data_IF_145101272415
#
_entry.id   IF_145101272415
#
_cell.length_a   1.000
_cell.length_b   1.000
_cell.length_c   1.000
_cell.angle_alpha   90.00
_cell.angle_beta   90.00
_cell.angle_gamma   90.00
#
_symmetry.space_group_name_H-M   'P 1'
#
loop_
_entity.id
_entity.type
_entity.pdbx_description
1 polymer ?
#
# COMPACT_ATOMS: atom_id res chain seq x y z
N UNK A 1 44.98 -24.58 43.29
CA UNK A 1 44.79 -25.87 43.31
C UNK A 1 43.85 -26.15 42.25
N UNK A 2 44.07 -26.48 40.80
CA UNK A 2 43.18 -26.38 39.82
C UNK A 2 42.22 -28.34 39.85
N UNK A 3 41.17 -27.52 39.13
CA UNK A 3 39.85 -28.79 39.35
C UNK A 3 39.22 -28.71 38.30
N UNK A 4 39.24 -27.99 36.71
CA UNK A 4 38.24 -28.14 35.65
C UNK A 4 37.67 -29.55 35.51
N UNK A 5 36.18 -29.42 35.50
CA UNK A 5 35.46 -30.66 34.86
C UNK A 5 36.13 -31.08 33.44
N UNK A 6 35.72 -32.54 32.95
CA UNK A 6 36.03 -33.22 31.93
C UNK A 6 35.65 -32.84 31.01
N UNK A 7 35.94 -32.67 28.99
CA UNK A 7 34.78 -32.49 27.59
C UNK A 7 35.26 -33.96 27.67
N UNK A 8 33.76 -34.40 27.08
CA UNK A 8 33.48 -35.58 26.38
C UNK A 8 32.62 -34.99 24.70
N UNK A 9 33.09 -35.16 24.21
CA UNK A 9 33.78 -36.80 23.30
C UNK A 9 33.28 -36.85 22.10
N UNK A 10 33.76 -36.11 20.90
CA UNK A 10 33.08 -36.48 19.75
C UNK A 10 33.06 -37.71 19.15
N UNK A 11 31.64 -38.05 18.44
CA UNK A 11 31.79 -39.30 17.92
C UNK A 11 32.66 -38.69 16.08
N UNK A 12 33.25 -39.47 15.75
CA UNK A 12 33.84 -39.63 15.03
C UNK A 12 33.11 -40.66 13.73
N UNK A 13 33.17 -40.74 12.36
CA UNK A 13 32.39 -41.12 11.45
C UNK A 13 32.01 -42.98 11.42
N UNK A 14 31.11 -43.42 11.42
CA UNK A 14 30.81 -44.68 10.56
C UNK A 14 30.83 -45.13 9.24
N UNK A 15 31.20 -46.29 8.73
CA UNK A 15 31.48 -46.34 7.10
C UNK A 15 30.34 -46.55 6.09
N UNK A 16 30.64 -46.28 4.88
CA UNK A 16 29.56 -46.66 3.56
C UNK A 16 29.65 -47.88 2.91
N UNK A 17 28.80 -48.02 2.08
CA UNK A 17 28.79 -49.45 0.60
C UNK A 17 27.22 -49.04 1.17
N UNK A 18 26.92 -49.51 -0.14
CA UNK A 18 26.55 -49.56 -1.52
C UNK A 18 25.70 -48.96 -2.58
N UNK A 19 26.24 -48.24 -3.02
CA UNK A 19 26.05 -47.83 -4.45
C UNK A 19 25.55 -48.62 -5.48
N UNK A 20 23.85 -48.72 -5.50
CA UNK A 20 23.78 -49.32 -6.92
C UNK A 20 23.42 -48.48 -8.04
N UNK A 21 24.13 -49.09 -9.21
CA UNK A 21 23.95 -49.32 -10.58
C UNK A 21 23.41 -50.07 -10.77
N UNK A 22 22.40 -49.84 -12.02
CA UNK A 22 21.69 -50.98 -13.09
C UNK A 22 20.80 -49.67 -13.90
N UNK A 23 20.35 -49.86 -15.33
CA UNK A 23 21.20 -49.29 -16.21
C UNK A 23 20.65 -48.50 -17.77
N UNK A 24 20.70 -48.21 -18.71
CA UNK A 24 20.52 -47.72 -19.71
C UNK A 24 19.87 -48.59 -20.43
N UNK A 25 18.92 -48.27 -21.33
CA UNK A 25 18.09 -49.24 -22.57
C UNK A 25 16.79 -49.96 -22.39
N UNK A 26 15.59 -48.67 -22.77
CA UNK A 26 14.69 -49.25 -22.64
C UNK A 26 13.52 -47.84 -23.58
N UNK A 27 12.90 -48.05 -24.65
CA UNK A 27 12.40 -47.26 -25.64
C UNK A 27 10.67 -45.86 -24.93
N UNK A 28 10.68 -45.21 -25.58
CA UNK A 28 9.89 -44.23 -25.27
C UNK A 28 8.42 -44.81 -25.38
N UNK A 29 7.65 -44.76 -24.39
CA UNK A 29 6.11 -45.37 -24.78
C UNK A 29 5.38 -44.30 -24.58
N UNK A 30 4.55 -44.29 -25.84
CA UNK A 30 3.45 -43.44 -26.35
C UNK A 30 3.08 -42.56 -25.13
N UNK A 31 2.45 -41.08 -25.34
CA UNK A 31 1.83 -40.45 -24.63
C UNK A 31 0.65 -40.02 -26.10
N UNK A 32 -0.82 -40.51 -24.93
CA UNK A 32 -1.62 -40.35 -25.85
C UNK A 32 -2.31 -38.55 -26.69
N UNK A 33 -2.21 -38.88 -27.73
CA UNK A 33 -3.13 -37.18 -29.20
C UNK A 33 -4.08 -37.16 -28.46
N UNK A 34 -4.09 -35.73 -27.74
CA UNK A 34 -5.09 -34.82 -27.74
C UNK A 34 -5.05 -34.00 -28.72
N UNK A 35 -5.86 -34.09 -29.72
CA UNK A 35 -5.90 -33.57 -31.39
C UNK A 35 -6.16 -31.97 -31.10
N UNK A 36 -5.47 -31.22 -31.89
CA UNK A 36 -5.52 -29.84 -32.09
C UNK A 36 -6.83 -29.34 -32.25
N UNK A 37 -7.28 -28.26 -32.18
CA UNK A 37 -8.17 -27.57 -32.52
C UNK A 37 -8.09 -26.43 -34.07
N UNK A 38 -9.35 -26.47 -34.81
CA UNK A 38 -8.52 -26.07 -36.21
C UNK A 38 -8.67 -24.35 -36.21
N UNK A 39 -8.03 -23.99 -36.98
CA UNK A 39 -7.60 -22.74 -37.44
C UNK A 39 -9.26 -21.99 -37.78
N UNK A 40 -9.43 -21.28 -37.41
CA UNK A 40 -10.42 -20.19 -38.12
C UNK A 40 -9.72 -19.08 -39.11
N UNK A 41 -9.95 -19.56 -40.21
CA UNK A 41 -9.06 -18.59 -41.55
C UNK A 41 -10.01 -17.52 -41.27
N UNK A 42 -9.60 -16.25 -41.81
CA UNK A 42 -9.94 -14.88 -42.10
C UNK A 42 -10.65 -14.90 -43.13
N UNK A 43 -11.91 -14.81 -43.71
CA UNK A 43 -12.11 -14.55 -45.02
C UNK A 43 -13.53 -13.43 -45.02
N UNK A 44 -12.56 -12.06 -46.04
CA UNK A 44 -13.58 -11.42 -46.25
C UNK A 44 -14.47 -11.60 -47.97
N UNK A 45 -15.33 -11.22 -48.01
CA UNK A 45 -15.32 -11.08 -49.37
C UNK A 45 -15.69 -9.64 -49.80
N UNK A 46 -15.26 -9.19 -51.08
CA UNK A 46 -15.89 -7.61 -51.89
C UNK A 46 -16.66 -8.76 -52.94
N UNK A 47 -17.01 -7.49 -53.48
CA UNK A 47 -17.79 -7.23 -55.10
C UNK A 47 -19.12 -8.41 -55.08
N UNK A 48 -20.30 -7.79 -55.53
CA UNK A 48 -20.93 -7.46 -57.10
C UNK A 48 -20.88 -8.42 -57.74
N UNK A 49 -22.52 -8.52 -57.80
CA UNK A 49 -23.11 -8.80 -59.27
C UNK A 49 -24.63 -8.56 -59.51
N UNK A 50 -24.87 -7.28 -60.26
CA UNK A 50 -26.41 -6.83 -60.55
C UNK A 50 -27.36 -7.83 -61.28
N UNK A 51 -28.53 -8.41 -61.38
CA UNK A 51 -29.46 -7.67 -62.44
C UNK A 51 -30.75 -7.94 -61.68
N UNK A 52 -31.55 -7.48 -62.19
CA UNK A 52 -33.44 -7.86 -61.68
C UNK A 52 -34.10 -6.81 -61.61
N UNK A 53 -34.17 -5.78 -62.56
CA UNK A 53 -35.02 -4.42 -62.58
C UNK A 53 -36.71 -4.98 -62.35
N UNK A 54 -37.00 -4.11 -61.55
CA UNK A 54 -38.67 -4.07 -61.51
C UNK A 54 -39.62 -2.70 -61.01
N UNK A 55 -39.14 -1.71 -61.15
CA UNK A 55 -40.08 -0.50 -61.68
C UNK A 55 -40.78 -0.12 -60.13
N UNK A 56 -41.03 0.68 -59.45
CA UNK A 56 -41.76 1.92 -58.88
C UNK A 56 -41.41 2.77 -58.97
N UNK A 57 -42.02 4.28 -58.76
CA UNK A 57 -41.71 5.08 -58.73
C UNK A 57 -41.54 5.93 -57.10
N UNK A 58 -40.55 6.56 -56.69
CA UNK A 58 -40.41 7.22 -55.65
C UNK A 58 -41.74 8.43 -55.07
N UNK A 59 -42.12 8.73 -54.19
CA UNK A 59 -42.51 10.29 -53.41
C UNK A 59 -41.21 10.54 -52.14
N UNK A 60 -40.52 11.41 -52.63
CA UNK A 60 -39.85 12.21 -51.64
C UNK A 60 -40.35 12.77 -50.55
N UNK A 61 -40.42 12.51 -49.38
CA UNK A 61 -41.13 12.75 -47.78
C UNK A 61 -39.56 13.06 -47.33
N UNK A 62 -39.57 14.33 -46.66
CA UNK A 62 -38.89 14.91 -45.72
C UNK A 62 -38.43 14.14 -44.17
N UNK A 63 -37.75 13.64 -43.81
CA UNK A 63 -37.53 13.69 -42.45
C UNK A 63 -38.00 14.28 -41.96
N UNK A 64 -38.57 15.02 -41.01
CA UNK A 64 -38.98 15.34 -39.83
C UNK A 64 -38.22 15.16 -38.82
N UNK A 65 -37.12 15.85 -38.39
CA UNK A 65 -35.85 15.85 -37.09
C UNK A 65 -37.23 15.92 -35.55
N UNK A 66 -37.26 15.29 -34.98
CA UNK A 66 -37.94 15.10 -33.80
C UNK A 66 -36.83 16.31 -33.07
N UNK A 67 -37.34 17.33 -32.84
CA UNK A 67 -37.02 18.29 -31.64
C UNK A 67 -37.23 17.73 -30.54
N UNK A 68 -36.42 17.30 -29.51
CA UNK A 68 -36.47 17.33 -28.05
C UNK A 68 -36.78 18.57 -27.39
N UNK A 69 -38.07 18.65 -27.04
CA UNK A 69 -38.72 20.10 -26.57
C UNK A 69 -37.69 19.96 -25.13
N UNK A 70 -36.92 21.01 -24.97
CA UNK A 70 -36.30 20.98 -23.37
C UNK A 70 -37.75 21.51 -22.14
N UNK A 71 -37.63 21.00 -21.43
CA UNK A 71 -38.54 21.11 -20.01
C UNK A 71 -37.58 22.46 -19.37
N UNK A 72 -38.41 23.45 -18.95
CA UNK A 72 -38.00 24.48 -17.99
C UNK A 72 -37.49 23.93 -16.99
N UNK A 73 -36.36 24.75 -15.65
CA UNK A 73 -35.91 24.33 -14.77
C UNK A 73 -37.00 24.65 -13.50
N UNK A 74 -37.08 23.91 -12.36
CA UNK A 74 -37.92 24.37 -11.36
C UNK A 74 -37.74 25.54 -10.79
N UNK A 75 -38.72 25.85 -10.04
CA UNK A 75 -38.30 27.79 -9.41
C UNK A 75 -37.63 27.71 -8.08
N UNK A 76 -36.59 28.16 -7.30
CA UNK A 76 -35.81 28.49 -6.28
C UNK A 76 -36.94 28.08 -5.13
N UNK A 77 -36.30 27.58 -3.96
CA UNK A 77 -36.77 27.07 -2.74
C UNK A 77 -36.71 28.28 -2.13
N UNK A 78 -38.07 29.09 -1.27
CA UNK A 78 -37.85 30.14 -0.21
C UNK A 78 -36.69 29.89 0.95
N UNK A 79 -35.98 30.98 1.78
CA UNK A 79 -35.27 31.50 2.60
C UNK A 79 -35.63 30.88 3.68
N UNK A 80 -35.16 30.26 4.80
CA UNK A 80 -35.68 30.19 6.18
C UNK A 80 -35.81 31.13 7.07
N UNK A 81 -36.69 30.99 8.13
CA UNK A 81 -37.29 32.56 8.65
C UNK A 81 -35.59 32.92 9.55
N UNK A 82 -36.01 34.07 9.71
CA UNK A 82 -34.91 34.71 10.75
C UNK A 82 -35.62 34.12 12.07
N UNK A 83 -34.22 33.66 12.67
CA UNK A 83 -34.28 33.86 13.98
C UNK A 83 -33.84 34.63 14.40
N UNK A 84 -35.21 34.84 15.69
CA UNK A 84 -34.79 36.33 16.45
C UNK A 84 -33.73 35.79 17.47
N UNK A 85 -32.84 36.67 17.60
CA UNK A 85 -32.40 36.51 19.37
C UNK A 85 -33.25 37.36 20.29
N UNK A 86 -33.81 36.05 20.96
CA UNK A 86 -34.63 36.67 22.57
C UNK A 86 -33.54 35.99 23.49
N UNK A 87 -33.15 36.97 24.55
CA UNK A 87 -32.52 36.59 25.87
C UNK A 87 -33.25 36.17 26.86
N UNK A 88 -32.79 35.30 27.30
CA UNK A 88 -32.67 35.38 28.88
C UNK A 88 -34.33 34.56 29.59
N UNK A 89 -34.01 34.20 30.99
CA UNK A 89 -33.58 34.15 32.07
C UNK A 89 -33.06 33.10 33.12
N UNK A 90 -32.05 33.26 34.27
CA UNK A 90 -31.82 32.54 35.04
C UNK A 90 -32.58 32.67 36.19
N UNK A 91 -32.23 31.11 37.28
CA UNK A 91 -32.25 31.48 38.54
C UNK A 91 -32.07 29.71 39.05
N UNK A 92 -30.88 29.90 39.63
CA UNK A 92 -30.21 29.51 41.06
C UNK A 92 -31.51 28.71 41.40
N UNK A 93 -31.33 27.57 42.17
CA UNK A 93 -29.79 27.34 43.88
C UNK A 93 -30.32 25.81 43.64
N UNK A 94 -28.78 25.63 44.07
CA UNK A 94 -28.47 24.62 45.83
C UNK A 94 -28.85 22.87 45.56
N UNK A 95 -27.69 22.55 45.53
CA UNK A 95 -27.53 20.76 46.62
C UNK A 95 -25.61 20.35 45.18
N UNK A 96 -24.92 20.47 46.20
CA UNK A 96 -23.88 20.16 46.19
C UNK A 96 -23.91 18.72 46.66
N UNK A 97 -23.82 17.94 45.80
CA UNK A 97 -23.55 16.07 46.18
C UNK A 97 -22.74 15.62 44.59
N UNK A 98 -21.56 15.29 44.21
CA UNK A 98 -21.33 14.43 43.28
C UNK A 98 -22.22 12.97 42.87
N UNK A 99 -22.51 12.70 41.91
CA UNK A 99 -23.13 11.56 41.61
C UNK A 99 -22.23 9.89 41.54
N UNK A 100 -22.24 9.15 42.45
CA UNK A 100 -21.49 7.90 42.56
C UNK A 100 -20.76 7.62 41.32
N UNK A 101 -19.31 8.07 41.39
CA UNK A 101 -18.91 7.25 40.60
C UNK A 101 -18.80 5.88 39.56
N UNK A 102 -19.93 5.50 38.82
CA UNK A 102 -19.55 4.19 38.10
C UNK A 102 -18.52 3.49 37.57
N UNK A 103 -17.89 2.73 38.26
CA UNK A 103 -16.65 1.74 37.82
C UNK A 103 -16.13 2.61 35.95
N UNK A 104 -15.40 3.28 35.67
CA UNK A 104 -14.95 3.28 34.54
C UNK A 104 -14.14 2.19 33.90
N UNK A 105 -14.77 1.80 33.03
CA UNK A 105 -13.93 0.50 31.85
C UNK A 105 -13.45 1.04 30.84
N UNK A 106 -12.10 2.06 31.66
CA UNK A 106 -11.30 2.79 30.55
C UNK A 106 -10.15 2.59 30.87
N UNK A 107 -10.44 1.45 29.91
CA UNK A 107 -8.92 0.87 29.25
C UNK A 107 -8.82 1.83 27.99
N UNK A 108 -7.51 1.81 27.92
CA UNK A 108 -7.29 2.60 26.44
C UNK A 108 -8.21 1.88 25.11
N UNK A 109 -9.28 3.03 24.71
CA UNK A 109 -9.97 2.55 24.14
C UNK A 109 -8.94 2.81 22.44
N UNK A 110 -8.64 2.24 21.22
CA UNK A 110 -8.18 3.24 20.46
C UNK A 110 -9.36 3.54 19.51
N UNK A 111 -9.37 4.66 19.65
CA UNK A 111 -9.84 5.55 18.72
C UNK A 111 -9.34 6.06 17.69
N UNK A 112 -9.25 5.18 16.39
CA UNK A 112 -8.39 5.47 15.32
C UNK A 112 -8.61 7.42 15.29
N UNK A 113 -7.65 7.74 14.80
CA UNK A 113 -7.58 9.07 14.55
C UNK A 113 -9.33 10.23 14.39
N UNK A 114 -9.48 10.96 14.58
CA UNK A 114 -10.39 11.79 14.38
C UNK A 114 -10.54 12.10 12.92
N UNK A 115 -11.48 12.29 12.10
CA UNK A 115 -10.86 13.25 10.91
C UNK A 115 -11.22 14.78 11.06
N UNK A 116 -10.62 15.31 12.01
CA UNK A 116 -10.79 16.37 12.39
C UNK A 116 -9.15 17.12 13.00
N UNK A 117 -8.35 17.99 11.78
CA UNK A 117 -7.71 19.10 12.03
C UNK A 117 -7.07 19.84 13.14
N UNK A 118 -6.69 18.53 13.80
CA UNK A 118 -4.92 19.29 14.84
C UNK A 118 -4.53 18.37 14.88
N UNK A 119 -3.25 18.11 14.91
CA UNK A 119 -2.19 17.61 16.45
C UNK A 119 -2.00 16.27 16.48
N UNK A 120 -1.39 15.52 15.70
CA UNK A 120 -0.17 14.43 15.90
C UNK A 120 -1.11 12.91 15.92
N UNK A 121 -1.17 12.42 14.64
CA UNK A 121 -0.80 10.89 14.87
C UNK A 121 -1.00 10.53 13.31
N UNK A 122 -0.24 9.49 12.57
CA UNK A 122 0.21 9.33 11.57
C UNK A 122 -1.08 8.61 10.31
N UNK A 123 -1.90 8.67 10.41
CA UNK A 123 -3.10 7.98 9.78
C UNK A 123 -4.42 9.10 9.38
N UNK A 124 -4.54 9.36 8.32
CA UNK A 124 -5.93 10.27 8.10
C UNK A 124 -6.21 10.04 6.61
N UNK A 125 -7.74 9.43 6.69
CA UNK A 125 -8.65 9.48 5.54
C UNK A 125 -8.73 10.23 3.70
N UNK A 126 -9.33 10.10 3.22
CA UNK A 126 -9.16 10.28 1.89
C UNK A 126 -10.03 11.30 0.99
N UNK A 127 -11.20 11.56 2.07
CA UNK A 127 -11.99 11.97 1.13
C UNK A 127 -12.71 14.01 1.91
N UNK A 128 -12.18 14.73 1.21
CA UNK A 128 -12.90 16.17 1.18
C UNK A 128 -12.44 16.87 -0.01
N UNK A 129 -12.72 18.46 -0.43
CA UNK A 129 -12.53 18.69 -1.58
C UNK A 129 -10.90 20.37 -1.60
N UNK A 130 -11.18 20.53 -2.21
CA UNK A 130 -9.56 21.24 -2.01
C UNK A 130 -10.15 22.90 -2.60
N UNK A 131 -9.51 23.53 -1.77
CA UNK A 131 -9.38 25.43 -1.76
C UNK A 131 -8.65 25.98 -1.55
N UNK A 132 -8.00 26.31 -2.33
CA UNK A 132 -6.49 27.76 -2.37
C UNK A 132 -5.05 27.49 -2.14
N UNK A 133 -4.43 28.37 -2.82
CA UNK A 133 -3.78 28.10 -4.16
C UNK A 133 -1.92 27.95 -3.59
N UNK A 134 -1.37 27.42 -4.99
CA UNK A 134 -0.38 26.84 -4.83
C UNK A 134 0.98 28.05 -4.47
N UNK A 135 2.29 27.51 -4.12
CA UNK A 135 3.32 28.12 -4.06
C UNK A 135 4.93 26.99 -4.13
N UNK A 136 5.21 27.08 -5.22
CA UNK A 136 6.32 26.22 -6.09
C UNK A 136 7.59 25.96 -4.90
N UNK A 137 8.28 25.35 -4.77
CA UNK A 137 9.41 24.97 -4.09
C UNK A 137 10.61 23.85 -4.96
N UNK A 138 11.87 24.70 -5.08
CA UNK A 138 12.71 24.19 -5.37
C UNK A 138 13.74 23.38 -3.88
N UNK A 139 13.75 21.99 -3.87
CA UNK A 139 14.57 21.62 -2.87
C UNK A 139 15.85 22.07 -3.30
N UNK A 140 16.84 22.81 -2.56
CA UNK A 140 18.17 22.67 -2.94
C UNK A 140 18.78 21.97 -1.82
N UNK A 141 19.62 21.20 -2.52
CA UNK A 141 20.57 19.72 -1.81
C UNK A 141 22.39 20.74 -1.54
N UNK A 142 22.15 20.51 -0.28
CA UNK A 142 23.70 21.62 0.00
C UNK A 142 24.33 19.74 -0.36
N UNK A 143 25.49 20.07 -1.44
CA UNK A 143 26.26 19.07 -2.38
C UNK A 143 27.23 18.22 -1.63
N UNK A 144 27.80 19.23 -0.82
CA UNK A 144 29.00 19.16 -1.00
C UNK A 144 30.11 18.24 0.06
N UNK A 145 29.22 16.64 0.62
CA UNK A 145 30.03 15.41 1.08
C UNK A 145 29.62 14.02 0.74
N UNK A 146 28.42 14.22 -0.13
CA UNK A 146 27.79 12.76 -0.20
C UNK A 146 28.21 12.29 -2.42
N UNK A 147 29.07 11.73 -2.19
CA UNK A 147 30.14 11.01 -3.28
C UNK A 147 29.17 9.71 -3.48
N UNK A 148 28.08 10.28 -4.50
CA UNK A 148 27.62 9.10 -4.91
C UNK A 148 28.72 8.23 -6.31
N UNK A 149 28.75 7.13 -6.16
CA UNK A 149 29.93 6.21 -7.06
C UNK A 149 29.52 6.44 -8.31
N UNK A 150 28.48 7.02 -8.73
CA UNK A 150 28.98 7.78 -10.25
C UNK A 150 29.02 8.91 -10.61
N UNK A 151 29.56 9.84 -9.15
CA UNK A 151 30.31 11.22 -10.03
C UNK A 151 31.48 11.34 -10.35
N UNK A 152 32.35 10.18 -10.89
CA UNK A 152 33.55 9.64 -11.21
C UNK A 152 33.59 8.95 -12.68
N UNK A 153 32.54 8.45 -13.16
CA UNK A 153 32.33 7.52 -14.47
C UNK A 153 32.41 8.07 -15.46
N UNK A 154 31.96 9.26 -16.00
CA UNK A 154 31.88 10.27 -17.13
C UNK A 154 32.57 11.32 -17.36
N UNK A 155 33.06 11.67 -18.22
CA UNK A 155 34.02 12.78 -18.89
C UNK A 155 32.55 14.30 -18.69
N UNK A 156 33.88 15.13 -18.29
CA UNK A 156 32.74 16.47 -18.35
C UNK A 156 31.87 16.85 -19.54
N UNK A 157 32.29 16.57 -20.36
CA UNK A 157 31.47 16.39 -21.97
C UNK A 157 30.70 16.10 -21.63
N UNK A 158 30.38 14.29 -21.46
CA UNK A 158 28.94 13.64 -21.04
C UNK A 158 28.59 14.23 -20.27
N UNK A 159 29.03 14.70 -18.86
CA UNK A 159 27.65 15.28 -17.84
C UNK A 159 26.74 16.33 -18.50
N UNK A 160 27.77 17.15 -19.17
CA UNK A 160 27.03 18.67 -19.78
C UNK A 160 26.20 17.95 -20.62
N UNK A 161 26.15 17.52 -21.36
CA UNK A 161 24.99 16.83 -22.69
C UNK A 161 23.81 15.94 -21.67
N UNK A 162 24.38 15.09 -20.88
CA UNK A 162 23.32 14.65 -20.03
C UNK A 162 22.50 15.70 -19.77
N UNK A 163 23.17 16.24 -18.71
CA UNK A 163 22.11 17.86 -17.99
C UNK A 163 21.59 18.32 -19.02
N UNK A 164 21.62 18.62 -19.95
CA UNK A 164 21.40 19.36 -21.07
C UNK A 164 20.40 18.75 -21.56
N UNK A 165 20.19 17.26 -21.62
CA UNK A 165 18.98 16.13 -21.86
C UNK A 165 18.12 16.42 -20.76
N UNK A 166 18.55 16.15 -19.78
CA UNK A 166 17.22 16.32 -18.79
C UNK A 166 17.00 17.67 -18.42
N UNK A 167 17.53 19.15 -18.58
CA UNK A 167 16.80 19.99 -18.69
C UNK A 167 15.65 19.97 -19.57
N UNK A 168 16.06 19.35 -20.77
CA UNK A 168 15.31 19.23 -21.78
C UNK A 168 14.18 18.38 -21.63
N UNK A 169 14.07 17.24 -20.94
CA UNK A 169 13.19 16.14 -20.41
C UNK A 169 11.78 17.44 -19.38
N UNK A 170 13.04 17.64 -18.69
CA UNK A 170 11.99 18.55 -17.73
C UNK A 170 11.15 19.78 -18.15
N UNK A 171 11.82 20.24 -19.00
CA UNK A 171 10.71 21.36 -19.95
C UNK A 171 9.84 20.61 -21.30
N UNK A 172 9.48 18.93 -21.11
CA UNK A 172 8.77 18.26 -21.94
C UNK A 172 9.40 17.96 -23.01
N UNK A 173 10.34 18.69 -23.84
CA UNK A 173 10.37 18.85 -25.20
C UNK A 173 11.63 17.46 -25.23
N UNK A 174 12.29 16.98 -24.44
CA UNK A 174 13.52 15.99 -24.41
C UNK A 174 12.96 14.34 -24.49
N UNK A 175 13.54 13.30 -25.03
CA UNK A 175 13.62 12.43 -25.63
C UNK A 175 14.18 11.36 -24.35
N UNK A 176 12.77 10.48 -23.69
CA UNK A 176 13.87 9.72 -22.52
C UNK A 176 14.98 8.59 -23.39
N UNK A 177 14.57 7.87 -24.76
CA UNK A 177 14.93 7.16 -25.23
C UNK A 177 16.56 7.41 -25.72
N UNK A 178 16.65 8.58 -25.68
CA UNK A 178 18.75 9.32 -25.83
C UNK A 178 18.91 9.02 -24.44
N UNK A 179 18.23 9.50 -23.43
CA UNK A 179 19.18 9.05 -22.39
C UNK A 179 19.06 7.44 -21.96
N UNK A 180 18.31 6.72 -22.34
CA UNK A 180 18.72 4.80 -22.33
C UNK A 180 19.74 4.96 -23.11
N UNK A 181 20.16 4.90 -24.20
CA UNK A 181 21.11 4.77 -25.32
C UNK A 181 22.36 5.89 -24.81
N UNK A 182 22.59 6.19 -24.16
CA UNK A 182 23.71 7.01 -22.90
C UNK A 182 24.26 5.68 -21.88
N UNK A 183 23.48 4.80 -21.80
CA UNK A 183 24.01 3.69 -20.66
C UNK A 183 23.90 4.20 -19.32
N UNK A 184 24.90 3.66 -18.88
CA UNK A 184 25.33 3.91 -17.41
C UNK A 184 25.69 5.26 -16.85
N UNK A 185 26.40 5.95 -17.36
CA UNK A 185 26.85 7.60 -17.58
C UNK A 185 25.44 8.22 -17.38
N UNK A 186 24.50 7.96 -18.18
CA UNK A 186 23.26 8.63 -17.80
C UNK A 186 22.19 8.33 -16.81
N UNK A 187 22.26 7.54 -16.42
CA UNK A 187 21.55 6.74 -15.50
C UNK A 187 21.56 7.30 -13.77
N UNK A 188 23.16 7.32 -13.66
CA UNK A 188 24.00 7.79 -12.65
C UNK A 188 24.33 9.19 -12.47
N UNK A 189 23.93 10.01 -13.59
CA UNK A 189 23.53 11.79 -13.80
C UNK A 189 22.18 11.60 -13.06
N UNK A 190 21.16 11.37 -13.86
CA UNK A 190 20.08 10.93 -13.47
C UNK A 190 19.94 10.89 -11.75
N UNK A 191 20.46 10.00 -11.35
CA UNK A 191 20.14 9.38 -10.08
C UNK A 191 21.07 10.78 -9.07
N UNK A 192 22.01 11.05 -9.64
CA UNK A 192 22.82 12.17 -8.76
C UNK A 192 21.65 13.63 -8.56
N UNK A 193 21.09 13.90 -9.65
CA UNK A 193 19.72 14.93 -9.83
C UNK A 193 18.61 14.48 -9.17
N UNK A 194 18.29 13.56 -8.47
CA UNK A 194 16.91 13.07 -8.15
C UNK A 194 16.50 13.64 -6.82
N UNK A 195 15.54 14.26 -6.50
CA UNK A 195 14.05 14.06 -7.45
C UNK A 195 14.32 15.23 -8.55
N UNK A 196 15.00 16.07 -8.31
CA UNK A 196 15.24 17.24 -9.49
C UNK A 196 13.93 18.25 -8.82
N UNK A 197 13.53 18.74 -9.72
CA UNK A 197 12.69 20.28 -9.46
C UNK A 197 11.12 19.53 -9.32
N UNK A 198 10.45 19.51 -8.05
CA UNK A 198 9.32 18.80 -7.63
C UNK A 198 8.15 19.82 -8.05
N UNK A 199 7.05 19.77 -8.55
CA UNK A 199 6.05 19.81 -8.81
C UNK A 199 4.64 20.45 -7.77
N UNK A 200 4.34 18.93 -6.90
CA UNK A 200 3.80 18.78 -6.16
C UNK A 200 4.39 18.80 -4.62
N UNK A 201 4.25 20.24 -3.28
CA UNK A 201 4.27 19.45 -2.12
C UNK A 201 3.71 18.45 -1.65
N UNK A 202 4.47 18.09 -0.32
CA UNK A 202 4.58 17.18 0.45
C UNK A 202 3.52 17.14 1.64
N UNK A 203 2.24 18.21 1.78
CA UNK A 203 1.47 18.49 2.55
C UNK A 203 0.78 16.77 3.43
N UNK A 204 0.32 16.23 2.70
CA UNK A 204 -0.15 15.01 3.75
C UNK A 204 0.29 14.21 2.79
N UNK A 205 1.28 13.11 3.66
CA UNK A 205 1.83 11.94 3.39
C UNK A 205 0.30 10.71 3.04
N UNK A 206 -0.64 10.87 3.12
CA UNK A 206 -2.05 10.24 3.30
C UNK A 206 -2.88 10.46 1.78
N UNK A 207 -2.66 11.68 1.13
CA UNK A 207 -3.58 11.65 -0.22
C UNK A 207 -2.36 12.14 -1.14
N UNK A 208 -0.97 11.54 -1.16
CA UNK A 208 0.13 11.65 -2.29
C UNK A 208 -0.53 11.22 -3.74
N UNK A 209 -0.50 11.85 -4.86
CA UNK A 209 -0.50 12.28 -5.65
C UNK A 209 0.23 10.44 -6.16
N UNK A 210 0.39 10.19 -7.27
CA UNK A 210 0.67 9.24 -8.16
C UNK A 210 2.68 9.43 -8.35
N UNK A 211 3.74 8.65 -7.49
CA UNK A 211 5.24 9.24 -7.77
C UNK A 211 5.35 10.07 -9.10
N UNK A 212 4.85 9.51 -10.27
CA UNK A 212 5.10 10.11 -11.63
C UNK A 212 4.15 11.49 -11.75
N UNK A 213 3.03 11.96 -10.90
CA UNK A 213 2.83 13.20 -10.51
C UNK A 213 4.00 14.31 -9.89
N UNK A 214 5.11 14.00 -9.46
CA UNK A 214 5.49 14.75 -8.75
C UNK A 214 6.57 15.82 -8.88
N UNK A 215 6.90 15.32 -10.44
CA UNK A 215 8.14 15.92 -11.16
C UNK A 215 8.51 15.38 -12.43
N UNK A 216 9.68 16.74 -13.05
CA UNK A 216 10.17 15.57 -14.13
C UNK A 216 11.11 14.60 -14.23
N UNK A 217 11.52 14.68 -12.98
CA UNK A 217 12.99 13.34 -13.22
C UNK A 217 12.48 12.61 -12.47
N UNK A 218 11.19 12.65 -11.48
CA UNK A 218 10.62 11.13 -10.62
C UNK A 218 10.09 10.68 -12.02
N UNK A 219 9.11 11.17 -12.65
CA UNK A 219 8.34 10.86 -13.73
C UNK A 219 9.44 10.08 -15.00
N UNK A 220 10.62 10.43 -15.34
CA UNK A 220 11.54 10.17 -16.01
C UNK A 220 12.28 8.28 -15.45
N UNK A 221 12.49 8.59 -14.28
CA UNK A 221 13.05 7.69 -13.89
C UNK A 221 11.96 6.09 -13.65
N UNK A 222 10.61 6.38 -13.62
CA UNK A 222 9.75 5.62 -14.17
C UNK A 222 9.57 5.44 -14.98
N UNK A 223 9.71 6.10 -16.22
CA UNK A 223 9.86 5.81 -17.80
C UNK A 223 11.03 4.72 -18.06
N UNK A 224 11.88 5.32 -17.32
CA UNK A 224 13.08 4.21 -17.71
C UNK A 224 12.80 2.90 -17.10
N UNK A 225 12.42 2.94 -15.87
CA UNK A 225 12.17 1.62 -15.44
C UNK A 225 13.43 0.83 -14.78
N UNK A 226 13.58 -0.42 -14.80
CA UNK A 226 14.81 -1.26 -14.37
C UNK A 226 15.78 -0.92 -14.55
N UNK A 227 16.25 -0.11 -15.33
CA UNK A 227 17.96 0.02 -15.66
C UNK A 227 18.67 1.20 -14.65
N UNK A 228 17.33 2.33 -13.92
CA UNK A 228 17.66 2.73 -12.76
C UNK A 228 17.71 2.47 -11.77
N UNK A 229 17.04 1.52 -11.38
CA UNK A 229 16.79 0.89 -10.21
C UNK A 229 17.57 0.66 -8.79
N UNK A 230 19.40 0.35 -9.66
CA UNK A 230 20.15 -0.02 -8.73
C UNK A 230 20.20 1.08 -8.29
N UNK A 231 20.79 2.51 -9.01
CA UNK A 231 20.79 3.47 -8.55
C UNK A 231 20.25 4.36 -7.86
N UNK A 232 18.83 4.23 -7.74
CA UNK A 232 17.78 4.71 -6.97
C UNK A 232 18.06 4.24 -5.52
N UNK A 233 18.44 2.73 -5.38
CA UNK A 233 18.48 1.91 -4.44
C UNK A 233 19.92 2.98 -3.98
N UNK A 234 20.61 2.64 -4.44
CA UNK A 234 22.09 3.96 -3.48
C UNK A 234 21.35 4.41 -2.79
N UNK A 235 20.14 5.51 -3.65
CA UNK A 235 20.05 7.01 -3.05
C UNK A 235 19.24 6.57 -1.61
N UNK A 236 19.40 5.62 -1.08
CA UNK A 236 18.38 5.06 0.38
C UNK A 236 19.66 5.63 1.36
N UNK A 237 20.85 5.89 0.99
CA UNK A 237 21.54 6.01 2.09
C UNK A 237 22.01 7.50 1.40
N UNK A 238 21.07 8.45 1.12
CA UNK A 238 21.44 9.16 0.55
C UNK A 238 21.33 10.27 1.99
N UNK A 239 22.36 11.56 2.29
CA UNK A 239 21.90 12.33 3.68
C UNK A 239 20.39 12.75 3.57
N UNK A 240 20.13 13.55 2.43
CA UNK A 240 19.03 14.31 2.84
C UNK A 240 17.60 13.15 3.07
N UNK A 241 17.02 13.18 3.60
CA UNK A 241 15.54 12.60 3.70
C UNK A 241 14.25 12.92 2.98
N UNK A 242 14.76 14.01 1.89
CA UNK A 242 13.94 14.59 0.98
C UNK A 242 14.21 13.21 -0.54
N UNK A 243 15.13 13.79 -0.43
CA UNK A 243 16.06 12.14 -1.26
C UNK A 243 15.52 10.85 -1.22
N UNK A 244 15.85 10.65 -0.19
CA UNK A 244 15.48 8.94 0.36
C UNK A 244 13.99 8.75 0.56
N UNK A 245 13.05 9.71 0.54
CA UNK A 245 11.48 9.60 0.59
C UNK A 245 10.98 9.25 -0.74
N UNK A 246 11.78 10.36 -2.04
CA UNK A 246 11.33 10.17 -2.88
C UNK A 246 11.82 8.87 -3.74
N UNK A 247 13.14 8.47 -3.37
CA UNK A 247 13.94 7.41 -4.24
C UNK A 247 13.23 5.94 -3.82
N UNK A 248 12.26 6.10 -2.35
CA UNK A 248 12.01 4.78 -1.80
C UNK A 248 10.42 5.14 -2.40
N UNK A 249 9.54 6.58 -3.05
CA UNK A 249 8.11 6.52 -3.14
C UNK A 249 8.09 6.24 -5.05
N UNK A 250 9.01 6.20 -5.32
CA UNK A 250 8.98 6.02 -7.14
C UNK A 250 8.78 4.18 -6.74
N UNK A 251 9.12 3.81 -6.42
CA UNK A 251 8.90 2.11 -6.10
C UNK A 251 7.53 1.85 -5.86
N UNK A 252 5.96 2.34 -6.24
CA UNK A 252 5.12 2.58 -5.55
C UNK A 252 4.79 2.80 -7.25
N UNK A 253 5.63 2.99 -8.38
CA UNK A 253 4.96 2.70 -9.60
C UNK A 253 6.09 1.84 -10.53
N UNK A 254 7.21 1.98 -10.13
CA UNK A 254 8.42 1.02 -10.47
C UNK A 254 8.18 -0.44 -10.52
N UNK A 255 7.82 -0.70 -9.19
CA UNK A 255 7.19 -2.04 -8.86
C UNK A 255 8.39 -3.62 -8.86
N UNK A 256 9.59 -2.87 -8.78
CA UNK A 256 10.80 -3.73 -9.04
C UNK A 256 11.09 -4.38 -7.50
N UNK A 257 11.12 -5.77 -7.66
CA UNK A 257 11.60 -6.35 -6.15
C UNK A 257 12.87 -6.40 -6.02
N UNK A 258 13.67 -5.86 -6.80
CA UNK A 258 14.69 -5.18 -5.63
C UNK A 258 15.35 -4.28 -4.98
N UNK A 259 13.87 -3.67 -5.00
CA UNK A 259 13.92 -2.95 -3.68
C UNK A 259 13.08 -3.53 -2.51
N UNK A 260 12.60 -4.37 -2.08
CA UNK A 260 11.88 -4.97 -0.97
C UNK A 260 12.69 -5.27 -0.17
N UNK A 261 13.56 -5.44 -0.14
CA UNK A 261 14.88 -5.71 1.48
C UNK A 261 15.39 -4.34 1.46
N UNK A 262 15.75 -3.21 0.74
CA UNK A 262 16.51 -2.44 0.81
C UNK A 262 15.25 -1.53 1.65
N UNK A 263 13.97 -1.13 1.20
CA UNK A 263 12.57 -0.54 1.55
C UNK A 263 12.60 -1.05 3.03
N UNK A 264 12.75 -2.47 2.97
CA UNK A 264 12.65 -2.97 4.37
C UNK A 264 13.45 -2.33 5.85
N UNK A 265 14.88 -2.05 5.46
CA UNK A 265 15.99 -1.28 6.49
C UNK A 265 15.57 0.16 6.26
N UNK A 266 14.55 1.15 5.42
CA UNK A 266 13.90 2.33 5.51
C UNK A 266 12.95 2.29 6.38
N UNK A 267 12.62 1.10 7.45
CA UNK A 267 11.25 0.63 8.62
C UNK A 267 12.00 1.57 10.11
N UNK A 268 13.53 1.57 9.53
CA UNK A 268 14.24 2.17 10.83
C UNK A 268 15.17 3.44 10.46
N UNK A 269 14.22 4.42 9.58
CA UNK A 269 15.19 5.32 9.12
C UNK A 269 14.79 6.25 9.97
N UNK A 270 15.57 7.49 10.31
CA UNK A 270 15.94 8.52 11.11
C UNK A 270 14.59 9.51 10.98
N UNK A 271 14.02 9.68 9.57
CA UNK A 271 13.05 10.16 9.39
C UNK A 271 11.65 9.78 9.09
N UNK A 272 10.57 10.54 10.39
CA UNK A 272 9.16 9.71 10.30
C UNK A 272 8.63 9.32 8.59
N UNK A 273 8.87 10.65 7.65
CA UNK A 273 7.95 10.38 6.51
C UNK A 273 8.68 9.31 5.98
N UNK A 274 10.31 9.13 5.58
CA UNK A 274 10.80 8.34 4.98
C UNK A 274 10.28 6.62 5.04
N UNK A 275 9.88 6.65 7.02
CA UNK A 275 9.47 5.50 7.37
C UNK A 275 8.33 4.79 7.19
N UNK A 276 7.56 5.94 7.25
CA UNK A 276 6.23 5.81 6.90
C UNK A 276 6.25 5.23 5.14
N UNK A 277 6.42 6.08 4.53
CA UNK A 277 6.68 5.75 2.57
C UNK A 277 7.08 4.63 2.84
N UNK A 278 8.04 4.16 3.08
CA UNK A 278 8.26 2.78 2.70
C UNK A 278 7.99 1.59 2.85
N UNK A 279 7.26 1.57 4.63
CA UNK A 279 6.36 0.66 4.56
C UNK A 279 4.96 0.43 4.10
N UNK A 280 4.70 1.87 3.44
CA UNK A 280 3.45 2.01 2.37
C UNK A 280 3.54 1.31 1.11
N UNK A 281 5.25 1.55 0.52
CA UNK A 281 5.87 0.67 -0.53
C UNK A 281 5.68 -0.31 -0.37
N UNK A 282 6.34 -0.88 0.12
CA UNK A 282 6.93 -2.28 0.61
C UNK A 282 5.22 -3.01 0.94
N UNK A 283 4.35 -2.98 1.46
CA UNK A 283 2.83 -3.20 1.42
C UNK A 283 2.65 -3.69 0.06
N UNK A 284 2.59 -2.63 -0.73
CA UNK A 284 2.07 -2.72 -2.02
C UNK A 284 2.81 -3.83 -3.27
N UNK A 285 3.79 -4.38 -2.75
CA UNK A 285 4.53 -5.93 -2.87
C UNK A 285 3.78 -6.91 -2.18
N UNK A 286 2.95 -7.05 -1.37
CA UNK A 286 2.19 -8.14 -0.58
C UNK A 286 1.90 -9.16 -1.12
N UNK A 287 1.90 -9.38 -2.92
CA UNK A 287 1.50 -10.67 -3.51
C UNK A 287 3.22 -10.81 -3.89
N UNK A 288 3.66 -10.68 -4.02
CA UNK A 288 5.60 -10.36 -4.57
C UNK A 288 5.97 -11.75 -4.07
N UNK A 289 6.78 -12.39 -4.49
CA UNK A 289 7.79 -13.00 -4.27
C UNK A 289 9.13 -12.38 -3.80
N UNK A 290 9.15 -13.10 -2.44
CA UNK A 290 9.91 -12.03 -1.59
C UNK A 290 9.47 -11.15 -0.65
N UNK A 291 8.48 -10.42 -0.62
CA UNK A 291 7.99 -9.81 0.14
C UNK A 291 8.04 -10.08 1.69
N UNK A 292 7.68 -11.86 1.96
CA UNK A 292 7.51 -12.26 3.19
C UNK A 292 9.01 -12.43 3.53
N UNK A 293 10.32 -12.16 3.11
CA UNK A 293 11.73 -12.29 3.51
C UNK A 293 11.94 -10.81 3.87
N UNK A 294 11.45 -10.03 3.39
CA UNK A 294 11.64 -8.12 3.15
C UNK A 294 10.79 -8.26 4.94
N UNK A 295 9.84 -8.75 4.89
CA UNK A 295 9.18 -8.67 6.29
C UNK A 295 9.92 -9.28 7.11
N UNK A 296 10.38 -10.58 7.37
CA UNK A 296 10.93 -11.02 8.19
C UNK A 296 12.09 -10.21 9.20
N UNK A 297 12.79 -9.10 8.34
CA UNK A 297 13.64 -8.51 8.26
C UNK A 297 13.34 -7.09 9.39
N UNK A 298 12.38 -6.94 9.01
CA UNK A 298 11.14 -5.95 9.79
C UNK A 298 10.93 -7.15 11.49
N UNK A 299 10.46 -7.77 11.31
CA UNK A 299 9.62 -8.72 12.00
C UNK A 299 10.77 -9.23 13.52
N UNK A 300 12.33 -9.37 12.79
CA UNK A 300 13.39 -9.32 14.05
C UNK A 300 13.43 -8.52 14.71
N UNK A 301 13.57 -7.35 14.24
CA UNK A 301 13.70 -6.21 15.40
C UNK A 301 12.39 -5.98 16.43
N UNK A 302 11.08 -6.60 15.91
CA UNK A 302 10.70 -6.61 17.50
C UNK A 302 11.24 -7.29 18.91
N UNK A 303 12.75 -8.29 18.86
CA UNK A 303 13.30 -8.65 19.86
C UNK A 303 14.32 -7.27 20.02
N UNK A 304 14.72 -6.75 19.46
CA UNK A 304 15.60 -5.54 19.34
C UNK A 304 15.45 -5.18 20.80
N UNK A 305 16.66 -4.70 21.59
CA UNK A 305 16.98 -4.50 22.78
C UNK A 305 16.87 -2.63 22.71
N UNK A 306 17.02 -2.78 21.43
CA UNK A 306 17.00 -0.97 20.87
C UNK A 306 15.76 -0.19 21.13
N UNK A 307 14.70 0.46 22.30
CA UNK A 307 13.14 0.54 22.13
C UNK A 307 12.91 1.06 21.26
N UNK A 308 14.01 2.42 20.56
CA UNK A 308 13.53 2.83 19.31
C UNK A 308 13.39 2.10 18.07
N UNK A 309 14.11 0.72 17.95
CA UNK A 309 13.74 0.10 16.76
C UNK A 309 13.13 -0.82 16.84
N UNK A 310 12.68 -1.05 18.33
CA UNK A 310 11.60 -2.10 18.28
C UNK A 310 10.27 -1.28 18.46
N UNK A 311 10.29 -0.35 18.87
CA UNK A 311 9.11 0.80 18.52
C UNK A 311 8.74 0.93 17.01
N UNK A 312 9.52 1.07 15.96
CA UNK A 312 9.55 1.17 14.83
C UNK A 312 9.22 -0.18 14.16
N UNK A 313 10.16 -1.06 14.36
CA UNK A 313 9.47 -2.62 14.09
C UNK A 313 7.90 -2.63 14.77
N UNK A 314 7.43 -2.57 15.39
CA UNK A 314 6.27 -2.89 15.97
C UNK A 314 5.08 -1.93 14.99
N UNK A 315 4.93 -0.96 14.55
CA UNK A 315 4.53 0.14 13.87
C UNK A 315 4.33 -0.15 12.16
N UNK A 316 5.29 -1.30 11.91
CA UNK A 316 5.82 -1.28 10.60
C UNK A 316 5.66 -2.74 10.22
N UNK A 317 5.39 -3.52 11.59
CA UNK A 317 4.74 -4.89 10.71
C UNK A 317 3.26 -4.67 10.92
N UNK A 318 2.79 -3.90 11.87
CA UNK A 318 1.24 -3.62 11.60
C UNK A 318 1.17 -2.73 10.23
N UNK A 319 1.59 -2.13 10.08
CA UNK A 319 1.41 -1.32 8.51
C UNK A 319 1.24 -2.53 7.74
N UNK A 320 2.40 -3.41 7.64
CA UNK A 320 2.52 -4.87 6.64
C UNK A 320 1.79 -6.25 6.85
N UNK A 321 0.75 -5.50 7.91
CA UNK A 321 -0.31 -7.07 8.45
C UNK A 321 0.49 -8.14 8.21
N UNK A 322 1.57 -8.31 8.79
CA UNK A 322 2.27 -9.15 9.31
C UNK A 322 1.58 -10.71 10.54
N UNK A 323 1.14 -11.30 10.30
CA UNK A 323 0.57 -12.46 10.48
C UNK A 323 1.30 -12.77 11.97
N UNK A 324 2.46 -13.14 11.39
CA UNK A 324 3.82 -13.87 12.26
C UNK A 324 4.34 -12.97 13.39
N UNK A 325 4.33 -11.80 13.17
CA UNK A 325 4.25 -11.05 14.71
C UNK A 325 3.23 -10.77 15.85
N UNK A 326 1.97 -11.45 15.70
CA UNK A 326 1.48 -11.09 16.45
C UNK A 326 1.36 -11.77 17.99
N UNK A 327 2.25 -13.47 17.57
CA UNK A 327 2.20 -13.34 18.71
C UNK A 327 3.32 -12.85 19.46
N UNK A 328 4.30 -12.20 19.14
CA UNK A 328 5.44 -10.90 19.98
C UNK A 328 4.55 -9.73 20.25
N UNK A 329 4.26 -9.07 19.19
CA UNK A 329 3.09 -7.81 19.52
C UNK A 329 2.18 -7.78 20.86
N UNK A 330 1.63 -9.33 21.53
CA UNK A 330 1.04 -9.46 22.54
C UNK A 330 2.08 -9.78 23.88
N UNK A 331 3.13 -9.97 23.41
CA UNK A 331 4.03 -10.09 24.52
C UNK A 331 4.33 -8.62 24.64
N UNK A 332 4.80 -7.58 23.75
CA UNK A 332 4.81 -6.39 23.75
C UNK A 332 3.79 -5.99 24.58
N UNK A 333 2.82 -6.03 24.94
CA UNK A 333 1.19 -4.90 25.13
C UNK A 333 2.08 -5.43 26.84
N UNK A 334 3.19 -6.22 27.40
CA UNK A 334 3.35 -6.11 29.00
C UNK A 334 4.51 -5.26 29.10
N UNK A 335 4.86 -4.83 28.18
CA UNK A 335 6.30 -3.49 27.41
C UNK A 335 6.35 -2.37 29.09
N UNK A 336 7.10 -1.66 29.43
CA UNK A 336 7.24 -1.45 30.34
C UNK A 336 7.66 0.03 29.44
N UNK A 337 7.71 0.11 28.31
CA UNK A 337 7.74 1.11 27.32
C UNK A 337 6.34 1.64 26.93
N UNK A 338 5.93 3.03 27.11
CA UNK A 338 4.15 2.92 26.81
C UNK A 338 4.26 3.34 25.14
N UNK A 339 5.22 3.14 24.55
CA UNK A 339 5.44 4.10 23.06
C UNK A 339 5.21 2.84 22.67
N UNK A 340 6.05 1.71 23.06
CA UNK A 340 6.29 0.15 22.12
C UNK A 340 5.54 -0.39 22.55
N UNK A 341 3.93 -0.57 23.89
CA UNK A 341 2.96 -1.18 24.15
C UNK A 341 2.13 -0.48 23.29
N UNK A 342 1.32 0.99 23.21
CA UNK A 342 0.65 1.41 22.46
C UNK A 342 0.78 1.14 20.97
N UNK A 343 1.87 1.15 20.44
CA UNK A 343 2.41 0.30 18.85
C UNK A 343 2.03 -0.63 19.13
N UNK A 344 2.38 -1.87 19.61
CA UNK A 344 1.98 -3.36 19.65
C UNK A 344 0.22 -3.33 19.44
N UNK A 345 -0.34 -2.69 20.33
CA UNK A 345 -1.62 -2.46 20.52
C UNK A 345 -2.69 -1.88 19.06
N UNK A 346 -1.87 -1.03 18.70
CA UNK A 346 -1.99 -0.58 17.54
C UNK A 346 -2.10 -1.73 16.33
N UNK A 347 -0.89 -2.43 16.26
CA UNK A 347 -0.24 -3.08 15.39
C UNK A 347 -1.04 -3.92 15.36
N UNK A 348 -1.93 -4.59 16.48
CA UNK A 348 -2.44 -6.32 16.66
C UNK A 348 -3.92 -5.48 16.23
N UNK A 349 -4.19 -4.59 16.51
CA UNK A 349 -5.53 -3.56 15.50
C UNK A 349 -5.30 -3.75 14.43
N UNK A 350 -4.83 -3.70 14.01
CA UNK A 350 -4.41 -3.32 12.34
C UNK A 350 -4.29 -4.65 11.51
N UNK A 351 -3.79 -5.46 12.20
CA UNK A 351 -3.56 -6.84 11.71
C UNK A 351 -4.41 -7.52 11.58
N UNK A 352 -5.29 -8.04 12.57
CA UNK A 352 -6.67 -8.54 13.08
C UNK A 352 -8.14 -7.84 12.99
N UNK A 353 -8.19 -6.92 12.91
CA UNK A 353 -9.25 -5.87 13.03
C UNK A 353 -10.16 -5.85 14.22
N UNK A 354 -9.59 -6.62 15.47
CA UNK A 354 -9.98 -6.54 17.25
C UNK A 354 -9.76 -5.59 18.01
N UNK A 355 -10.54 -4.72 18.70
CA UNK A 355 -10.49 -4.05 19.68
C UNK A 355 -9.81 -4.83 21.01
N UNK A 356 -9.54 -5.66 21.30
CA UNK A 356 -9.50 -6.48 22.99
C UNK A 356 -8.44 -5.78 24.36
N UNK A 357 -8.00 -4.46 23.40
CA UNK A 357 -7.26 -3.67 24.81
C UNK A 357 -5.83 -4.11 25.10
N UNK A 358 -5.22 -3.97 25.90
CA UNK A 358 -4.27 -3.86 26.61
C UNK A 358 -4.01 -5.34 27.48
N UNK A 359 -4.97 -5.98 27.47
CA UNK A 359 -4.45 -7.38 28.19
C UNK A 359 -3.80 -8.12 27.69
N UNK A 360 -2.80 -8.95 27.66
CA UNK A 360 -2.57 -9.82 26.87
C UNK A 360 -2.89 -11.39 26.03
N UNK A 361 -3.23 -11.90 27.82
CA UNK A 361 -4.40 -12.90 27.84
C UNK A 361 -5.78 -13.29 26.71
N UNK A 362 -6.00 -11.75 26.71
CA UNK A 362 -7.33 -11.59 25.55
C UNK A 362 -6.81 -12.20 24.27
N UNK A 363 -5.70 -11.83 23.62
CA UNK A 363 -5.26 -11.61 22.50
C UNK A 363 -4.53 -13.07 22.39
N UNK A 364 -4.05 -13.74 23.08
CA UNK A 364 -3.60 -15.27 23.45
C UNK A 364 -4.81 -16.03 23.32
N UNK A 365 -5.43 -15.67 23.79
CA UNK A 365 -6.96 -16.65 23.54
C UNK A 365 -7.66 -16.25 22.20
N UNK A 366 -8.09 -14.87 21.73
CA UNK A 366 -8.71 -15.40 20.62
C UNK A 366 -7.37 -15.36 19.49
N UNK A 367 -6.36 -15.22 19.51
CA UNK A 367 -5.49 -15.82 18.42
C UNK A 367 -5.77 -17.25 18.63
N UNK A 368 -5.37 -17.96 19.29
CA UNK A 368 -5.71 -19.84 19.16
C UNK A 368 -6.84 -20.28 19.20
N UNK A 369 -7.70 -19.33 19.28
CA UNK A 369 -8.79 -19.51 18.62
C UNK A 369 -9.45 -19.34 16.89
N UNK A 370 -8.45 -18.76 16.35
CA UNK A 370 -8.75 -18.01 15.00
C UNK A 370 -7.28 -17.86 14.15
N UNK A 371 -6.41 -18.47 14.84
CA UNK A 371 -4.81 -18.46 13.60
C UNK A 371 -5.26 -19.31 12.92
N UNK A 372 -6.16 -20.45 12.69
CA UNK A 372 -6.14 -20.98 11.23
C UNK A 372 -7.23 -20.55 10.45
N UNK A 373 -7.51 -19.90 11.03
CA UNK A 373 -8.89 -18.75 9.89
C UNK A 373 -8.04 -17.72 9.00
N UNK A 374 -8.49 -17.52 7.88
CA UNK A 374 -7.92 -16.67 7.06
C UNK A 374 -7.81 -15.27 7.66
N UNK A 375 -6.83 -14.33 7.51
CA UNK A 375 -6.72 -12.83 8.35
C UNK A 375 -8.37 -12.48 7.32
N UNK A 376 -8.40 -12.18 5.85
CA UNK A 376 -9.94 -11.67 5.62
C UNK A 376 -11.04 -12.02 6.61
N UNK A 377 -11.56 -13.56 6.83
CA UNK A 377 -12.07 -13.77 7.87
C UNK A 377 -12.52 -13.03 9.35
N UNK A 378 -11.18 -12.28 9.53
CA UNK A 378 -11.16 -11.71 11.07
C UNK A 378 -11.82 -10.56 10.39
N UNK A 379 -11.31 -9.82 9.15
CA UNK A 379 -12.01 -8.42 9.07
C UNK A 379 -13.41 -8.65 8.75
N UNK A 380 -13.88 -9.39 8.12
CA UNK A 380 -14.99 -9.65 7.53
C UNK A 380 -15.97 -9.45 9.08
N UNK A 381 -15.64 -10.52 10.01
CA UNK A 381 -15.98 -10.13 11.78
C UNK A 381 -16.06 -8.63 11.82
N UNK A 382 -15.28 -8.18 11.55
CA UNK A 382 -15.09 -6.29 12.13
C UNK A 382 -15.42 -5.77 11.44
N UNK A 383 -16.86 -6.21 10.32
CA UNK A 383 -17.63 -5.12 10.14
C UNK A 383 -18.72 -5.43 11.24
N UNK A 384 -19.29 -6.11 12.28
CA UNK A 384 -19.89 -6.36 12.70
C UNK A 384 -19.99 -5.36 14.13
N UNK A 385 -18.57 -4.95 13.86
CA UNK A 385 -18.12 -3.76 15.59
C UNK A 385 -18.98 -2.91 15.89
N UNK A 386 -18.89 -2.44 17.36
CA UNK A 386 -19.65 -1.95 17.60
C UNK A 386 -19.22 -0.63 17.45
N UNK A 387 -18.08 -0.28 17.29
CA UNK A 387 -17.13 1.41 16.74
C UNK A 387 -17.77 1.56 15.36
N UNK A 388 -18.16 2.67 15.11
CA UNK A 388 -18.26 2.97 13.37
C UNK A 388 -16.66 2.94 12.98
N UNK A 389 -15.64 3.60 13.44
CA UNK A 389 -14.49 3.78 12.40
C UNK A 389 -13.54 2.03 12.33
N UNK A 390 -14.18 1.00 13.23
CA UNK A 390 -13.33 -0.21 12.92
C UNK A 390 -14.58 -1.03 11.67
N UNK A 391 -15.71 -0.24 11.92
CA UNK A 391 -16.50 -0.80 10.76
C UNK A 391 -16.12 -0.54 8.98
N UNK A 392 -15.91 1.11 9.30
CA UNK A 392 -15.39 1.81 7.92
C UNK A 392 -14.11 1.25 7.75
N UNK A 393 -13.03 0.75 8.64
CA UNK A 393 -12.04 0.55 8.43
C UNK A 393 -12.17 -1.18 7.61
N UNK A 394 -12.62 -1.72 8.49
CA UNK A 394 -13.38 -3.37 7.62
C UNK A 394 -13.71 -2.75 5.73
N UNK A 395 -14.07 -2.32 6.24
CA UNK A 395 -14.82 -2.02 4.73
C UNK A 395 -13.81 -2.01 3.38
N UNK A 396 -13.23 -1.12 3.94
CA UNK A 396 -11.83 -0.51 2.88
C UNK A 396 -10.74 -1.30 3.05
N UNK A 397 -10.38 -2.28 3.88
CA UNK A 397 -9.07 -2.71 3.87
C UNK A 397 -9.91 -4.31 2.92
N UNK A 398 -11.09 -4.58 3.53
CA UNK A 398 -11.88 -6.05 2.37
C UNK A 398 -11.43 -5.47 1.20
N UNK A 399 -11.98 -4.37 0.54
CA UNK A 399 -12.04 -3.59 -0.86
C UNK A 399 -10.73 -3.68 -0.87
N UNK A 400 -9.60 -3.32 -0.26
CA UNK A 400 -8.30 -3.08 -0.45
C UNK A 400 -7.68 -4.00 -1.23
N UNK A 401 -7.62 -5.49 -0.46
CA UNK A 401 -6.86 -6.23 -0.46
C UNK A 401 -7.72 -7.48 -1.21
N UNK A 402 -8.97 -7.88 -1.20
CA UNK A 402 -9.64 -7.99 -2.35
C UNK A 402 -9.84 -7.92 -3.72
N UNK A 403 -9.54 -6.50 -3.66
CA UNK A 403 -10.37 -6.03 -4.92
C UNK A 403 -11.81 -6.14 -5.62
N UNK A 404 -12.11 -6.88 -4.41
CA UNK A 404 -13.41 -6.63 -4.77
C UNK A 404 -14.38 -5.87 -3.81
N UNK A 405 -15.67 -6.00 -4.01
CA UNK A 405 -16.83 -4.60 -3.36
C UNK A 405 -18.04 -5.32 -3.13
N UNK A 406 -18.19 -5.23 -1.78
CA UNK A 406 -19.66 -5.08 -1.70
C UNK A 406 -20.62 -4.20 -0.97
N UNK A 407 -21.44 -3.76 -1.30
CA UNK A 407 -22.16 -2.58 -0.84
C UNK A 407 -22.41 -2.50 0.51
N UNK A 408 -21.72 -1.37 1.42
CA UNK A 408 -21.77 -1.17 2.88
C UNK A 408 -22.10 -0.18 3.52
N UNK A 409 -22.69 0.06 4.20
CA UNK A 409 -23.10 1.03 4.84
C UNK A 409 -22.71 0.80 6.67
N UNK A 410 -21.38 1.53 7.15
CA UNK A 410 -21.38 1.86 8.35
C UNK A 410 -21.79 1.92 9.44
N UNK A 411 -23.12 3.49 8.76
CA UNK A 411 -23.81 4.17 9.64
C UNK A 411 -24.88 3.10 9.56
N UNK A 412 -25.01 1.79 8.68
CA UNK A 412 -26.37 1.25 8.52
C UNK A 412 -26.82 0.39 9.89
N UNK A 413 -28.29 0.23 9.70
CA UNK A 413 -28.94 -0.19 11.07
C UNK A 413 -27.87 -1.87 10.60
N UNK A 414 -28.47 -2.69 12.52
CA UNK A 414 -27.93 -4.57 12.34
C UNK A 414 -28.17 -5.36 11.52
N UNK A 415 -29.49 -4.89 10.73
CA UNK A 415 -29.79 -6.19 9.23
C UNK A 415 -28.83 -5.43 8.06
N UNK A 416 -28.63 -4.19 7.43
CA UNK A 416 -27.86 -4.01 6.81
C UNK A 416 -26.53 -4.38 6.76
N UNK A 417 -26.11 -4.36 7.65
CA UNK A 417 -24.78 -4.90 8.40
C UNK A 417 -24.67 -6.36 8.25
N UNK A 418 -25.72 -6.91 8.32
CA UNK A 418 -25.17 -8.63 8.58
C UNK A 418 -25.53 -9.24 7.22
N UNK A 419 -26.05 -8.66 5.90
CA UNK A 419 -26.27 -8.83 4.81
C UNK A 419 -25.45 -8.28 3.87
N UNK A 420 -24.34 -7.14 4.54
CA UNK A 420 -23.12 -7.38 3.58
C UNK A 420 -22.32 -7.85 4.32
N UNK A 421 -21.95 -8.76 5.30
CA UNK A 421 -21.24 -9.76 5.98
C UNK A 421 -22.02 -10.75 5.50
N UNK A 422 -22.70 -11.31 5.31
CA UNK A 422 -23.60 -12.52 4.40
C UNK A 422 -22.76 -12.37 2.91
N UNK A 423 -22.86 -11.50 2.52
CA UNK A 423 -22.76 -11.73 0.95
C UNK A 423 -20.78 -11.12 0.68
N UNK A 424 -20.01 -10.95 1.70
CA UNK A 424 -18.71 -10.87 2.16
C UNK A 424 -18.30 -12.82 2.24
N UNK A 425 -19.40 -13.12 3.48
CA UNK A 425 -18.74 -14.60 3.49
C UNK A 425 -19.11 -15.36 2.74
N UNK A 426 -20.22 -15.70 1.79
CA UNK A 426 -20.90 -16.00 0.65
C UNK A 426 -19.56 -15.81 -0.43
N UNK A 427 -19.12 -14.74 -1.10
CA UNK A 427 -18.16 -14.51 -1.78
C UNK A 427 -16.87 -15.06 -1.46
N UNK A 428 -16.42 -15.18 -0.35
CA UNK A 428 -14.81 -15.45 0.45
C UNK A 428 -14.98 -17.29 -0.02
N UNK A 429 -16.03 -17.82 0.61
CA UNK A 429 -16.24 -19.07 0.52
C UNK A 429 -16.35 -19.67 -0.90
N UNK A 430 -17.21 -19.26 -1.94
CA UNK A 430 -17.20 -19.29 -3.33
C UNK A 430 -15.75 -18.92 -4.29
N UNK A 431 -15.65 -18.21 -3.89
CA UNK A 431 -14.32 -17.47 -5.15
C UNK A 431 -13.39 -16.90 -4.22
N UNK A 432 -13.64 -16.47 -3.32
CA UNK A 432 -12.45 -15.25 -2.28
C UNK A 432 -11.36 -16.43 -1.79
N UNK A 433 -11.64 -17.23 -1.03
CA UNK A 433 -10.20 -18.28 -0.36
C UNK A 433 -9.29 -18.85 -2.06
N UNK A 434 -10.34 -19.11 -3.00
CA UNK A 434 -9.77 -19.86 -4.20
C UNK A 434 -8.48 -19.14 -4.75
N UNK A 435 -8.44 -17.68 -4.91
CA UNK A 435 -8.33 -16.84 -5.69
C UNK A 435 -6.92 -16.31 -5.00
N UNK A 436 -7.27 -15.87 -3.61
CA UNK A 436 -6.34 -15.45 -2.99
C UNK A 436 -5.38 -16.59 -2.93
N UNK A 437 -5.22 -17.61 -2.59
CA UNK A 437 -4.67 -18.61 -2.11
C UNK A 437 -3.75 -19.73 -3.64
N UNK A 438 -4.43 -19.13 -4.76
CA UNK A 438 -3.88 -20.10 -5.95
C UNK A 438 -2.42 -19.58 -6.09
N UNK A 439 -2.46 -17.75 -5.90
CA UNK A 439 -1.37 -16.97 -6.45
C UNK A 439 -1.61 -16.74 -7.61
N UNK A 440 -2.29 -16.71 -8.31
CA UNK A 440 -2.79 -16.54 -9.86
C UNK A 440 -3.70 -15.28 -10.14
N UNK A 441 -3.32 -13.89 -10.30
CA UNK A 441 -3.63 -13.43 -10.98
C UNK A 441 -2.85 -11.99 -10.43
#
# INVERSE_FOLDING_TARGET
>A
VDGSPPLRGIPGPLPGSQRRTTPIDAPPRAEPELGAPPERRITTPYAEQFAGEHVHEEPQVRAQLLTIHAMPPPPPLPPPPPMADELLPAFDTLMGLPPPLQPSDSGPRFVPPPLDDRENSGIIPLSSPIEQPSMRGRIELDEDEWTHPGRQLASESMQRRVDGLLRTIASGSGDVGELRQMGEPAMLRLAAQFPGPLEILRRDLRALPPPSAHGPLVRTAIRIGGEIVPHLVDLFDHPSPDVRFYASFVFQELRDPRAMRPLSELAFDTSGDVRVISMRVLETYSRAAGFLDAVRVVRAQLDSTNRTRQLYAARAVGTLRDIDAIAKLVDLLSSRDRFVQEAALESLCSITGQQLGLKPHRWKTWFSENEHRHRVEWIIESLRHRDLPVRRWAADELSRITNHRVAFSPMGDKKAREMAVEAWTDWWSSTGASRMLSGTE
#
